data_IF_816765239843
#
_entry.id   IF_816765239843
#
_cell.length_a   1.000
_cell.length_b   1.000
_cell.length_c   1.000
_cell.angle_alpha   90.00
_cell.angle_beta   90.00
_cell.angle_gamma   90.00
#
_symmetry.space_group_name_H-M   'P 1'
#
loop_
_entity.id
_entity.type
_entity.pdbx_description
1 polymer ?
#
# COMPACT_ATOMS: atom_id res chain seq x y z
N UNK A 1 9.95 40.85 22.19
CA UNK A 1 10.13 39.25 22.22
C UNK A 1 10.48 38.94 20.96
N UNK A 2 12.04 38.22 20.15
CA UNK A 2 12.04 38.00 19.02
C UNK A 2 11.50 36.63 18.75
N UNK A 3 10.92 36.01 18.36
CA UNK A 3 10.59 34.59 17.28
C UNK A 3 12.06 34.22 17.05
N UNK A 4 12.54 33.13 17.79
CA UNK A 4 13.62 32.69 17.47
C UNK A 4 13.23 30.86 16.11
N UNK A 5 12.78 31.42 15.06
CA UNK A 5 12.37 30.25 14.22
C UNK A 5 13.36 29.35 13.54
N UNK A 6 13.26 27.65 13.34
CA UNK A 6 14.47 27.51 12.90
C UNK A 6 13.76 26.29 12.16
N UNK A 7 13.15 26.23 10.73
CA UNK A 7 12.41 25.63 10.49
C UNK A 7 12.95 24.10 10.18
N UNK A 8 14.08 24.19 9.54
CA UNK A 8 14.47 23.20 9.19
C UNK A 8 14.51 22.25 10.86
N UNK A 9 15.36 22.33 11.40
CA UNK A 9 15.27 21.95 12.76
C UNK A 9 14.13 21.51 13.53
N UNK A 10 13.00 22.50 13.38
CA UNK A 10 11.92 22.22 13.98
C UNK A 10 11.15 20.87 13.28
N UNK A 11 11.23 20.87 11.70
CA UNK A 11 10.52 20.33 10.93
C UNK A 11 11.28 18.46 11.07
N UNK A 12 12.50 18.59 10.90
CA UNK A 12 13.41 17.31 11.06
C UNK A 12 12.91 16.62 12.74
N UNK A 13 12.68 17.54 13.82
CA UNK A 13 12.43 17.35 15.02
C UNK A 13 10.87 16.33 14.98
N UNK A 14 9.97 16.94 14.43
CA UNK A 14 8.38 16.67 14.32
C UNK A 14 8.20 15.67 13.17
N UNK A 15 9.33 15.21 12.20
CA UNK A 15 9.24 14.36 11.94
C UNK A 15 9.55 13.25 12.77
N UNK A 16 10.73 13.32 12.74
CA UNK A 16 11.45 11.96 14.36
C UNK A 16 10.29 11.83 15.33
N UNK A 17 9.40 12.95 15.67
CA UNK A 17 8.52 12.46 17.28
C UNK A 17 7.17 12.05 16.14
N UNK A 18 6.76 12.36 15.10
CA UNK A 18 6.02 11.55 14.10
C UNK A 18 6.43 9.76 14.27
N UNK A 19 7.30 9.56 13.36
CA UNK A 19 8.07 8.19 13.09
C UNK A 19 8.36 7.35 14.14
N UNK A 20 8.47 8.00 15.85
CA UNK A 20 9.43 7.41 16.58
C UNK A 20 7.55 7.22 17.65
N UNK A 21 6.86 7.80 17.75
CA UNK A 21 6.23 7.74 19.21
C UNK A 21 4.82 7.80 18.45
N UNK A 22 4.17 7.88 16.82
CA UNK A 22 3.14 7.78 16.54
C UNK A 22 3.02 6.32 15.14
N UNK A 23 4.43 6.22 15.25
CA UNK A 23 4.40 4.92 14.30
C UNK A 23 5.66 3.98 14.82
N UNK A 24 5.65 4.28 15.74
CA UNK A 24 6.64 2.94 16.68
C UNK A 24 7.64 2.45 15.89
N UNK A 25 8.43 3.35 15.20
CA UNK A 25 9.91 3.35 14.49
C UNK A 25 11.24 3.75 15.30
N UNK A 26 12.17 2.54 14.93
CA UNK A 26 13.17 2.97 15.65
C UNK A 26 14.15 3.71 14.74
N UNK A 27 14.12 4.83 14.49
CA UNK A 27 15.58 5.60 13.91
C UNK A 27 16.80 5.94 15.13
N UNK A 28 17.24 4.94 15.71
CA UNK A 28 18.73 5.41 16.49
C UNK A 28 19.52 5.07 15.31
N UNK A 29 19.79 4.17 14.31
CA UNK A 29 20.54 4.15 13.12
C UNK A 29 20.33 5.59 11.97
N UNK A 30 19.44 6.20 11.95
CA UNK A 30 18.98 6.67 10.99
C UNK A 30 19.57 8.08 11.01
N UNK A 31 20.23 8.58 10.29
CA UNK A 31 20.65 9.87 9.68
C UNK A 31 19.61 10.89 10.03
N UNK A 32 19.67 11.94 10.34
CA UNK A 32 18.31 13.09 10.43
C UNK A 32 18.23 13.61 8.80
N UNK A 33 19.59 13.59 8.23
CA UNK A 33 19.39 14.39 6.57
C UNK A 33 18.44 12.98 5.69
N UNK A 34 17.74 11.84 6.20
CA UNK A 34 17.32 10.86 5.44
C UNK A 34 16.01 10.87 6.21
N UNK A 35 15.79 11.87 7.05
CA UNK A 35 14.36 11.60 7.48
C UNK A 35 12.80 11.95 6.77
N UNK A 36 13.35 12.97 6.14
CA UNK A 36 11.86 13.45 4.91
C UNK A 36 12.40 12.66 4.05
N UNK A 37 13.00 11.50 3.33
CA UNK A 37 12.46 10.76 2.52
C UNK A 37 11.90 9.27 3.05
N UNK A 38 12.50 9.01 4.28
CA UNK A 38 11.96 8.07 4.74
C UNK A 38 10.59 8.30 5.31
N UNK A 39 10.49 9.41 5.86
CA UNK A 39 9.27 9.92 6.20
C UNK A 39 8.14 9.49 5.10
N UNK A 40 8.24 10.24 3.95
CA UNK A 40 7.19 10.10 2.86
C UNK A 40 7.52 8.18 2.29
N UNK A 41 8.12 7.55 2.43
CA UNK A 41 7.90 6.16 2.29
C UNK A 41 7.86 5.46 3.46
N UNK A 42 7.32 6.25 4.79
CA UNK A 42 6.91 5.25 6.11
C UNK A 42 5.19 5.92 5.75
N UNK A 43 4.88 7.14 5.35
CA UNK A 43 3.52 7.43 5.26
C UNK A 43 2.81 6.83 4.42
N UNK A 44 3.56 6.37 3.11
CA UNK A 44 3.16 5.82 2.03
C UNK A 44 2.11 4.52 2.50
N UNK A 45 3.28 3.70 3.09
CA UNK A 45 2.27 2.49 3.82
C UNK A 45 1.39 2.52 4.75
N UNK A 46 0.97 3.73 4.92
CA UNK A 46 0.05 3.62 5.81
C UNK A 46 -1.50 4.61 5.12
N UNK A 47 -2.35 4.17 5.40
CA UNK A 47 -4.00 5.14 5.19
C UNK A 47 -4.20 5.98 6.18
N UNK A 48 -4.71 7.30 5.74
CA UNK A 48 -5.13 8.59 6.35
C UNK A 48 -6.65 7.75 6.95
N UNK A 49 -6.72 7.94 8.49
CA UNK A 49 -7.88 7.93 8.56
C UNK A 49 -9.02 8.69 8.15
N UNK A 50 -10.19 8.52 7.60
CA UNK A 50 -11.22 9.36 6.64
C UNK A 50 -12.15 8.44 6.28
N UNK A 51 -13.31 8.94 6.57
CA UNK A 51 -14.58 8.03 6.32
C UNK A 51 -14.30 8.00 4.59
N UNK A 52 -14.93 6.62 3.95
CA UNK A 52 -14.56 6.35 2.52
C UNK A 52 -15.82 5.51 2.47
N UNK A 53 -16.13 5.77 1.28
CA UNK A 53 -17.03 4.86 0.68
C UNK A 53 -16.66 3.76 0.30
N UNK A 54 -17.01 2.32 0.71
CA UNK A 54 -16.55 1.05 -0.06
C UNK A 54 -17.21 0.88 -1.09
N UNK A 55 -16.81 0.74 -2.37
CA UNK A 55 -16.84 -0.33 -3.34
C UNK A 55 -16.07 -1.56 -4.13
N UNK A 56 -17.19 -2.28 -4.06
CA UNK A 56 -16.38 -3.74 -4.41
C UNK A 56 -16.44 -3.86 -5.72
N UNK A 57 -15.59 -4.80 -6.09
CA UNK A 57 -15.72 -5.45 -7.83
C UNK A 57 -16.33 -6.19 -7.92
N UNK A 58 -16.91 -6.25 -9.18
CA UNK A 58 -18.27 -7.19 -9.53
C UNK A 58 -17.48 -8.73 -9.47
N UNK A 59 -15.97 -9.05 -9.44
CA UNK A 59 -15.76 -10.43 -8.91
C UNK A 59 -15.22 -10.24 -7.29
N UNK A 60 -15.47 -9.45 -6.46
CA UNK A 60 -15.46 -9.46 -5.34
C UNK A 60 -16.42 -10.62 -4.50
N UNK A 61 -15.78 -11.63 -3.78
CA UNK A 61 -16.01 -12.89 -3.17
C UNK A 61 -15.98 -12.66 -1.84
N UNK A 62 -16.39 -12.80 -0.95
CA UNK A 62 -15.77 -13.06 0.54
C UNK A 62 -16.14 -14.41 1.31
N UNK A 63 -15.11 -15.04 1.11
CA UNK A 63 -15.64 -16.47 2.23
C UNK A 63 -16.02 -16.51 3.90
N UNK A 64 -17.28 -17.27 3.46
CA UNK A 64 -17.66 -17.28 4.75
C UNK A 64 -17.29 -17.15 6.33
N UNK A 65 -16.19 -17.79 6.16
CA UNK A 65 -15.32 -17.75 7.54
C UNK A 65 -14.90 -16.33 7.66
N UNK A 66 -14.52 -15.61 6.32
CA UNK A 66 -14.04 -14.62 6.66
C UNK A 66 -15.36 -13.05 6.76
N UNK A 67 -16.23 -13.61 6.38
CA UNK A 67 -17.51 -12.59 6.28
C UNK A 67 -17.28 -11.19 7.63
N UNK A 68 -17.62 -12.35 8.83
CA UNK A 68 -17.12 -11.10 10.20
C UNK A 68 -15.88 -10.06 10.22
N UNK A 69 -14.90 -10.95 9.72
CA UNK A 69 -13.51 -9.62 9.81
C UNK A 69 -13.80 -8.94 8.84
N UNK A 70 -14.52 -9.12 7.67
CA UNK A 70 -15.07 -8.13 6.84
C UNK A 70 -15.64 -6.99 6.63
N UNK A 71 -16.74 -7.53 7.40
CA UNK A 71 -17.77 -6.49 7.68
C UNK A 71 -17.48 -5.31 8.84
N UNK A 72 -16.35 -5.78 9.85
CA UNK A 72 -15.44 -4.85 10.81
C UNK A 72 -14.88 -4.41 9.74
N UNK A 73 -14.07 -4.65 8.97
CA UNK A 73 -13.07 -3.77 7.80
C UNK A 73 -13.55 -2.74 7.27
N UNK A 74 -15.05 -2.95 6.90
CA UNK A 74 -15.90 -2.31 6.24
C UNK A 74 -16.22 -1.00 6.93
N UNK A 75 -16.86 -1.24 8.33
CA UNK A 75 -17.55 -0.64 9.36
C UNK A 75 -16.19 0.64 9.23
N UNK A 76 -15.01 0.13 9.23
CA UNK A 76 -13.21 0.62 10.10
C UNK A 76 -13.80 1.68 8.84
N UNK A 77 -13.27 1.33 7.57
CA UNK A 77 -13.54 2.11 6.38
C UNK A 77 -14.34 3.62 6.17
N UNK A 78 -15.64 3.18 6.14
CA UNK A 78 -16.73 3.86 6.09
C UNK A 78 -16.77 4.87 7.38
N UNK A 79 -16.54 4.67 8.67
CA UNK A 79 -16.52 5.28 9.62
C UNK A 79 -14.95 6.43 9.74
N UNK A 80 -14.12 6.00 8.93
CA UNK A 80 -12.47 6.54 9.04
C UNK A 80 -11.75 6.12 9.90
N UNK A 81 -12.30 5.04 10.96
CA UNK A 81 -10.88 4.87 11.61
C UNK A 81 -9.69 4.15 11.48
N UNK A 82 -9.13 4.39 11.99
CA UNK A 82 -7.13 3.99 11.51
C UNK A 82 -7.25 2.54 11.05
N UNK A 83 -7.00 2.50 9.78
CA UNK A 83 -6.67 1.34 9.64
C UNK A 83 -5.15 0.28 9.59
N UNK A 84 -4.26 0.65 10.38
CA UNK A 84 -2.97 0.52 10.53
C UNK A 84 -2.93 -0.83 11.39
N UNK A 85 -3.47 -0.56 12.30
CA UNK A 85 -3.68 -2.51 12.92
C UNK A 85 -4.27 -3.65 11.83
N UNK A 86 -4.96 -3.44 10.53
CA UNK A 86 -4.97 -3.99 9.40
C UNK A 86 -3.79 -4.37 8.43
N UNK A 87 -3.00 -3.35 8.59
CA UNK A 87 -1.67 -3.72 7.21
C UNK A 87 -0.73 -4.45 7.80
N UNK A 88 0.29 -4.56 7.35
CA UNK A 88 1.65 -5.53 7.57
C UNK A 88 2.53 -4.76 8.96
N UNK A 89 2.51 -5.74 9.44
CA UNK A 89 3.74 -5.53 10.51
C UNK A 89 4.89 -4.79 9.64
N UNK A 90 5.21 -4.85 8.57
CA UNK A 90 6.21 -3.68 7.91
C UNK A 90 6.44 -2.34 8.24
N UNK A 91 4.90 -1.90 8.60
CA UNK A 91 4.56 -0.50 8.51
C UNK A 91 5.68 0.25 9.60
N UNK A 92 5.66 -0.33 10.57
CA UNK A 92 6.57 0.14 11.78
C UNK A 92 8.43 -0.19 11.49
N UNK A 93 7.98 -0.63 10.16
CA UNK A 93 10.19 -0.87 9.83
C UNK A 93 10.17 0.62 9.08
N UNK A 94 11.28 1.35 9.49
CA UNK A 94 11.78 2.57 8.84
C UNK A 94 11.74 2.18 7.20
N UNK A 95 12.87 1.22 6.99
CA UNK A 95 13.05 0.69 5.72
C UNK A 95 12.19 -0.59 5.10
N UNK A 96 10.75 -0.71 5.74
CA UNK A 96 9.83 -1.71 5.62
C UNK A 96 9.01 -1.27 3.77
N UNK A 97 9.22 -2.57 3.26
CA UNK A 97 8.48 -2.62 1.96
C UNK A 97 7.44 -3.45 1.38
N UNK A 98 6.82 -2.70 0.75
CA UNK A 98 4.81 -3.19 0.44
C UNK A 98 5.24 -3.10 -1.23
N UNK A 99 5.57 -4.48 -1.50
CA UNK A 99 5.54 -4.84 -3.27
C UNK A 99 4.62 -4.52 -3.71
N UNK A 100 3.89 -5.23 -3.52
CA UNK A 100 2.03 -4.76 -3.70
C UNK A 100 1.35 -3.14 -4.29
N UNK A 101 2.18 -2.76 -2.81
CA UNK A 101 1.93 -1.44 -2.92
C UNK A 101 2.70 -0.35 -3.57
N UNK A 102 4.05 -0.77 -3.69
CA UNK A 102 5.17 0.17 -4.77
C UNK A 102 4.69 0.07 -6.00
N UNK A 103 4.35 -1.27 -6.36
CA UNK A 103 4.12 -1.61 -7.97
C UNK A 103 3.08 -1.04 -8.39
N UNK A 104 1.49 -1.32 -7.93
CA UNK A 104 0.32 -1.28 -7.88
C UNK A 104 -0.11 -0.19 -7.22
N UNK A 105 0.22 0.26 -5.91
CA UNK A 105 -0.30 1.74 -5.26
C UNK A 105 -1.73 0.35 -4.06
N UNK A 106 -1.40 -1.06 -4.47
CA UNK A 106 -2.75 -1.71 -3.82
C UNK A 106 -2.15 -2.33 -2.82
N UNK A 107 -3.21 -2.14 -1.38
CA UNK A 107 -3.10 -1.90 -0.26
C UNK A 107 -3.38 -3.94 0.17
N UNK A 108 -2.59 -4.39 1.11
CA UNK A 108 -3.37 -5.70 1.64
C UNK A 108 -3.62 -5.21 3.20
N UNK A 109 -4.86 -5.77 3.75
CA UNK A 109 -5.04 -5.65 5.14
C UNK A 109 -5.70 -6.99 5.25
N UNK A 110 -5.63 -7.50 6.84
CA UNK A 110 -6.12 -8.49 7.52
C UNK A 110 -7.59 -8.61 7.51
N UNK A 111 -7.56 -9.52 7.72
CA UNK A 111 -9.53 -9.60 8.22
C UNK A 111 -8.97 -10.45 9.58
N UNK A 112 -8.39 -10.66 10.61
CA UNK A 112 -8.84 -10.69 11.99
C UNK A 112 -9.48 -10.42 13.12
N UNK A 113 -9.73 -10.94 14.00
CA UNK A 113 -10.50 -10.39 14.77
C UNK A 113 -10.26 -10.36 16.11
N UNK A 114 -9.23 -11.10 16.27
CA UNK A 114 -8.13 -10.82 17.49
C UNK A 114 -6.83 -10.10 17.66
N UNK A 115 -6.78 -9.92 18.46
CA UNK A 115 -5.38 -9.20 18.58
C UNK A 115 -4.23 -9.37 18.25
N UNK A 116 -3.37 -9.61 17.50
CA UNK A 116 -1.74 -9.94 17.34
C UNK A 116 -1.28 -10.70 18.42
N UNK A 117 -1.04 -11.72 18.20
CA UNK A 117 -0.38 -12.34 19.57
C UNK A 117 1.05 -11.80 20.04
N UNK A 118 1.72 -10.95 19.08
CA UNK A 118 3.20 -11.04 19.41
C UNK A 118 2.89 -9.08 19.55
N UNK A 119 1.84 -8.29 19.14
CA UNK A 119 2.07 -6.88 18.88
C UNK A 119 0.85 -6.38 19.17
N UNK A 120 0.98 -6.38 20.07
CA UNK A 120 -0.82 -5.40 20.58
C UNK A 120 -1.42 -4.60 19.97
N UNK A 121 -0.30 -3.61 18.79
CA UNK A 121 -0.86 -2.81 17.75
C UNK A 121 -1.80 -3.21 16.63
N UNK A 122 -1.84 -4.86 16.60
CA UNK A 122 -2.24 -5.12 14.97
C UNK A 122 -3.20 -5.95 15.54
N UNK A 123 -4.04 -6.44 14.10
CA UNK A 123 -4.61 -7.84 14.19
C UNK A 123 -4.14 -8.55 14.35
N UNK A 124 -4.86 -10.24 14.46
CA UNK A 124 -4.08 -11.29 14.20
C UNK A 124 -3.95 -11.60 12.36
N UNK A 125 -2.82 -12.10 12.10
CA UNK A 125 -2.68 -12.26 11.04
C UNK A 125 -3.57 -13.77 10.46
N UNK A 126 -4.42 -13.15 9.43
CA UNK A 126 -5.55 -14.56 8.33
C UNK A 126 -4.67 -14.68 7.33
N UNK A 127 -4.83 -15.56 6.52
CA UNK A 127 -4.30 -16.22 5.66
C UNK A 127 -4.68 -15.38 4.14
N UNK A 128 -6.05 -15.52 3.93
CA UNK A 128 -7.00 -14.73 3.30
C UNK A 128 -6.86 -12.78 3.58
N UNK A 129 -6.48 -12.09 3.21
CA UNK A 129 -6.55 -10.61 3.35
C UNK A 129 -7.06 -9.94 1.86
N UNK A 130 -7.92 -8.80 2.09
CA UNK A 130 -8.34 -8.04 1.64
C UNK A 130 -7.45 -7.11 0.58
N UNK A 131 -6.94 -6.94 -0.61
CA UNK A 131 -6.51 -5.92 -1.51
C UNK A 131 -7.43 -5.06 -1.90
N UNK A 132 -6.86 -3.76 -1.62
CA UNK A 132 -8.01 -2.69 -1.98
C UNK A 132 -7.25 -1.47 -2.36
N UNK A 133 -7.61 -0.69 -2.93
CA UNK A 133 -7.04 0.64 -3.70
C UNK A 133 -7.66 2.15 -2.86
N UNK A 134 -7.01 3.04 -1.97
CA UNK A 134 -8.28 3.96 -1.41
C UNK A 134 -7.84 5.13 -2.10
N UNK A 135 -8.70 5.72 -1.95
CA UNK A 135 -8.90 6.94 -2.64
C UNK A 135 -9.16 8.04 -1.37
N UNK A 136 -9.55 9.33 -1.72
CA UNK A 136 -9.77 10.25 -0.70
C UNK A 136 -11.23 9.94 -0.16
N UNK A 137 -12.17 9.50 -1.26
CA UNK A 137 -13.52 9.28 -0.88
C UNK A 137 -14.12 8.08 -1.00
N UNK A 138 -13.06 7.05 -1.78
CA UNK A 138 -13.83 5.57 -1.33
C UNK A 138 -12.34 4.67 -1.16
N UNK A 139 -12.84 3.75 -0.86
CA UNK A 139 -12.17 2.13 -0.72
C UNK A 139 -12.29 1.67 -1.71
N UNK A 140 -11.73 1.06 -2.58
CA UNK A 140 -12.20 0.20 -4.36
C UNK A 140 -11.38 -1.26 -3.54
N UNK A 141 -12.20 -1.90 -2.93
CA UNK A 141 -11.47 -3.25 -2.58
C UNK A 141 -12.10 -4.40 -4.19
N UNK A 142 -10.71 -4.81 -4.22
CA UNK A 142 -10.25 -5.34 -5.28
C UNK A 142 -11.03 -6.56 -5.02
N UNK A 143 -10.67 -7.32 -4.32
CA UNK A 143 -11.04 -9.01 -3.49
C UNK A 143 -10.30 -9.41 -2.24
N UNK A 144 -10.85 -10.58 -2.48
CA UNK A 144 -9.90 -11.54 -1.32
C UNK A 144 -8.66 -12.46 -1.79
N UNK A 145 -7.78 -12.57 -1.35
CA UNK A 145 -6.38 -12.95 -1.53
C UNK A 145 -5.56 -13.71 -0.50
N UNK A 146 -5.14 -14.95 -0.48
CA UNK A 146 -4.21 -15.73 -0.44
C UNK A 146 -2.91 -15.12 0.07
N UNK A 147 -2.68 -14.98 1.50
CA UNK A 147 -1.26 -14.26 1.67
C UNK A 147 -0.15 -14.40 0.94
N UNK A 148 0.06 -13.96 0.15
CA UNK A 148 1.04 -14.70 -0.55
C UNK A 148 0.98 -14.26 -2.43
N UNK A 149 -0.18 -13.94 -2.52
CA UNK A 149 -0.16 -13.65 -4.29
C UNK A 149 -0.01 -11.83 -4.54
N UNK A 150 1.03 -11.22 -4.13
CA UNK A 150 1.77 -9.94 -4.42
C UNK A 150 1.59 -9.81 -5.89
N UNK A 151 2.17 -11.14 -6.78
CA UNK A 151 2.27 -10.26 -8.07
C UNK A 151 1.28 -10.76 -8.99
N UNK A 152 0.10 -11.20 -8.24
CA UNK A 152 -1.09 -12.09 -9.04
C UNK A 152 -1.53 -10.70 -10.15
N UNK A 153 -1.55 -11.11 -11.24
CA UNK A 153 -2.01 -9.68 -12.56
C UNK A 153 -3.05 -9.87 -12.31
N UNK A 154 -4.18 -11.42 -12.01
CA UNK A 154 -5.66 -10.74 -11.60
C UNK A 154 -6.24 -9.62 -10.63
N UNK A 155 -5.36 -8.91 -10.48
CA UNK A 155 -5.31 -7.95 -8.96
C UNK A 155 -5.18 -6.71 -10.07
N UNK A 156 -4.59 -6.63 -11.12
CA UNK A 156 -4.37 -5.12 -11.89
C UNK A 156 -5.29 -5.23 -12.66
N UNK A 157 -5.73 -6.01 -13.32
CA UNK A 157 -6.72 -6.27 -14.31
C UNK A 157 -8.29 -6.08 -13.67
N UNK A 158 -8.36 -6.53 -12.71
CA UNK A 158 -10.17 -6.27 -12.31
C UNK A 158 -9.91 -4.92 -11.20
N UNK A 159 -8.88 -4.46 -11.14
CA UNK A 159 -8.79 -2.56 -10.87
C UNK A 159 -8.93 -1.67 -11.92
N UNK A 160 -8.07 -2.14 -13.15
CA UNK A 160 -8.19 -1.52 -14.05
C UNK A 160 -9.76 -1.75 -15.10
N UNK A 161 -10.48 -3.15 -14.95
CA UNK A 161 -11.74 -3.27 -15.59
C UNK A 161 -12.94 -2.58 -14.70
N UNK A 162 -12.83 -2.95 -13.57
CA UNK A 162 -13.84 -2.07 -12.59
C UNK A 162 -13.90 -0.55 -12.14
N UNK A 163 -13.10 0.05 -12.47
CA UNK A 163 -12.49 1.40 -12.49
C UNK A 163 -11.09 2.12 -12.83
N UNK A 164 -11.81 2.18 -14.22
CA UNK A 164 -10.21 2.18 -15.29
C UNK A 164 -9.54 3.59 -15.22
N UNK A 165 -11.19 4.90 -14.86
CA UNK A 165 -10.63 5.94 -13.87
C UNK A 165 -9.26 5.89 -13.11
N UNK A 166 -8.69 5.24 -11.78
CA UNK A 166 -8.06 4.73 -11.28
C UNK A 166 -6.55 5.04 -12.10
N UNK A 167 -6.76 3.69 -12.88
CA UNK A 167 -5.37 3.53 -13.84
C UNK A 167 -4.78 4.75 -14.50
N UNK A 168 -5.96 5.49 -14.72
CA UNK A 168 -5.67 6.42 -15.99
C UNK A 168 -4.41 7.05 -16.04
N UNK A 169 -3.78 7.77 -15.17
CA UNK A 169 -2.79 8.41 -14.64
C UNK A 169 -1.74 7.34 -15.42
N UNK A 170 -1.12 6.29 -15.54
CA UNK A 170 -0.22 5.99 -15.26
C UNK A 170 -0.51 4.78 -16.67
N UNK A 171 -1.44 5.06 -17.74
CA UNK A 171 -1.66 4.33 -18.62
C UNK A 171 -0.19 5.30 -19.72
N UNK A 172 0.29 4.18 -20.57
CA UNK A 172 1.48 4.48 -21.68
C UNK A 172 1.20 4.66 -23.29
N UNK A 173 0.66 5.78 -23.54
CA UNK A 173 0.59 6.12 -25.09
C UNK A 173 1.63 6.02 -25.89
N UNK A 174 1.34 5.34 -26.96
CA UNK A 174 2.05 5.11 -28.50
C UNK A 174 3.06 4.09 -28.01
N UNK A 175 2.92 3.05 -26.79
CA UNK A 175 3.18 1.58 -26.83
C UNK A 175 2.91 0.46 -27.30
N UNK A 176 2.96 -0.40 -28.25
CA UNK A 176 2.28 -0.90 -29.52
C UNK A 176 2.75 -2.50 -28.80
N UNK A 177 3.95 -2.67 -27.74
CA UNK A 177 4.43 -4.16 -27.66
C UNK A 177 5.34 -3.53 -26.62
N UNK A 178 5.57 -5.14 -25.81
CA UNK A 178 6.74 -4.96 -24.95
C UNK A 178 7.45 -6.05 -25.73
N UNK A 179 9.00 -5.92 -25.70
CA UNK A 179 9.71 -6.37 -25.96
C UNK A 179 10.02 -7.90 -25.14
N UNK A 180 9.57 -7.90 -24.01
CA UNK A 180 9.56 -9.22 -23.25
C UNK A 180 8.17 -8.79 -22.36
N UNK A 181 7.26 -9.87 -21.89
CA UNK A 181 6.29 -10.25 -21.00
C UNK A 181 6.90 -11.08 -20.11
N UNK A 182 6.57 -10.56 -18.62
CA UNK A 182 6.71 -11.08 -17.30
C UNK A 182 5.45 -11.74 -16.69
N UNK A 183 5.94 -12.48 -16.48
CA UNK A 183 4.78 -13.92 -15.30
C UNK A 183 4.67 -13.35 -14.50
N UNK A 184 4.05 -13.74 -13.55
CA UNK A 184 3.86 -12.96 -11.93
C UNK A 184 4.69 -13.80 -10.76
N UNK A 185 5.56 -14.82 -11.76
CA UNK A 185 6.92 -15.50 -10.71
C UNK A 185 8.00 -14.02 -10.82
N UNK A 186 8.15 -13.98 -12.58
CA UNK A 186 8.99 -12.93 -13.02
C UNK A 186 8.97 -11.86 -12.09
N UNK A 187 7.96 -11.33 -12.04
CA UNK A 187 7.32 -10.11 -11.45
C UNK A 187 7.88 -10.18 -9.81
N UNK A 188 7.59 -10.52 -9.57
CA UNK A 188 7.75 -11.08 -8.23
C UNK A 188 9.22 -10.86 -7.91
N UNK A 189 9.84 -11.61 -8.35
CA UNK A 189 11.52 -12.02 -8.43
C UNK A 189 11.95 -10.44 -8.46
N UNK A 190 11.63 -9.39 -9.74
CA UNK A 190 11.81 -8.45 -10.38
C UNK A 190 11.55 -7.35 -9.09
N UNK A 191 10.41 -7.47 -8.30
CA UNK A 191 9.86 -6.53 -7.46
C UNK A 191 11.14 -6.82 -6.25
N UNK A 192 11.31 -7.82 -5.81
CA UNK A 192 12.27 -8.20 -5.16
C UNK A 192 13.82 -7.55 -5.55
N UNK A 193 14.20 -7.54 -6.17
CA UNK A 193 15.54 -6.65 -7.11
C UNK A 193 14.92 -5.27 -7.21
N UNK A 194 13.99 -4.68 -6.83
CA UNK A 194 13.49 -3.38 -6.74
C UNK A 194 13.73 -2.80 -8.31
N UNK A 195 13.18 -3.77 -9.22
CA UNK A 195 12.70 -3.43 -10.98
C UNK A 195 12.13 -2.92 -10.92
N UNK A 196 11.51 -1.94 -11.98
CA UNK A 196 9.84 -1.45 -12.08
C UNK A 196 9.73 -2.09 -13.40
N UNK A 197 8.59 -2.30 -13.57
CA UNK A 197 8.12 -2.87 -14.45
C UNK A 197 6.48 -2.04 -15.03
N UNK A 198 6.67 -2.10 -16.64
CA UNK A 198 5.83 -1.91 -17.23
C UNK A 198 4.62 -3.23 -17.14
N UNK A 199 3.25 -2.47 -16.99
CA UNK A 199 2.12 -3.92 -16.81
C UNK A 199 1.31 -3.79 -17.86
N UNK A 200 1.78 -4.92 -18.61
CA UNK A 200 0.73 -4.87 -19.99
C UNK A 200 -0.44 -5.72 -19.41
N UNK A 201 -1.64 -5.35 -19.84
CA UNK A 201 -3.20 -5.68 -19.20
C UNK A 201 -3.81 -6.60 -20.89
N UNK A 202 -4.38 -7.15 -20.54
CA UNK A 202 -5.68 -7.88 -21.29
C UNK A 202 -6.34 -7.42 -22.50
N UNK A 203 -6.74 -5.90 -21.84
CA UNK A 203 -7.13 -5.21 -22.89
C UNK A 203 -6.85 -4.22 -23.99
N UNK A 204 -5.07 -4.86 -24.18
CA UNK A 204 -3.76 -3.82 -24.71
C UNK A 204 -3.45 -2.56 -24.09
N UNK A 205 -4.07 -2.48 -22.71
CA UNK A 205 -3.62 -0.92 -22.20
C UNK A 205 -2.02 -1.79 -21.38
N UNK A 206 -1.31 -0.87 -21.60
CA UNK A 206 0.42 -0.74 -20.69
C UNK A 206 -0.05 0.31 -19.85
N UNK A 207 0.56 -0.20 -18.69
CA UNK A 207 0.47 0.89 -17.39
C UNK A 207 2.39 1.21 -17.36
N UNK A 208 2.86 2.10 -16.52
CA UNK A 208 3.65 2.48 -15.88
C UNK A 208 3.32 2.39 -14.30
N UNK A 209 4.38 1.62 -13.53
CA UNK A 209 4.06 1.49 -11.82
C UNK A 209 3.06 2.54 -11.42
N UNK A 210 2.05 1.74 -11.10
CA UNK A 210 0.60 2.74 -10.56
C UNK A 210 0.81 3.41 -9.19
N UNK A 211 1.72 2.91 -8.56
CA UNK A 211 2.16 2.77 -7.06
C UNK A 211 3.46 3.68 -6.79
N UNK A 212 4.20 4.44 -8.57
CA UNK A 212 5.24 5.14 -8.68
C UNK A 212 6.43 4.03 -8.44
N UNK A 213 6.84 3.09 -7.99
CA UNK A 213 7.47 2.04 -7.94
C UNK A 213 8.67 1.99 -7.07
N UNK A 214 9.92 1.91 -7.16
CA UNK A 214 11.18 1.64 -6.48
C UNK A 214 12.04 2.77 -6.52
N UNK A 215 13.00 3.76 -5.82
CA UNK A 215 14.12 3.87 -6.45
C UNK A 215 15.42 3.27 -6.39
N UNK A 216 16.45 3.69 -6.41
CA UNK A 216 17.57 2.91 -6.56
C UNK A 216 17.91 2.42 -5.09
N UNK A 217 17.95 2.93 -4.23
CA UNK A 217 17.90 2.18 -2.55
C UNK A 217 17.14 1.67 -2.12
N UNK A 218 15.76 1.16 -3.40
CA UNK A 218 14.66 0.76 -2.88
C UNK A 218 13.58 0.97 -2.05
N UNK A 219 13.57 2.46 -1.46
CA UNK A 219 12.05 2.97 -1.29
C UNK A 219 11.76 3.10 -2.20
N UNK A 220 10.27 4.24 -1.65
CA UNK A 220 9.34 4.21 -2.50
C UNK A 220 9.32 5.67 -3.22
N UNK A 221 9.08 5.90 -4.76
CA UNK A 221 9.52 7.18 -5.38
C UNK A 221 8.40 8.33 -5.47
N UNK A 222 7.23 7.72 -4.37
CA UNK A 222 6.09 8.60 -4.40
C UNK A 222 5.62 8.74 -2.26
#
# INVERSE_FOLDING_TARGET
>A
MLLKADFVRDWTAELRRIMEIEWAMDLSQIPPKDFLALFFHAGKRRIEPRPRVVKVSASFVCPQNHASGWATLQTKIETGLDLSPHLSLQIEKVMGKDPLLFDWGVYHLHLGQAVHPKNGSFIERTGPVVFGYPTIDAFHAIGIYEHGSWSDSSIIETLHSNWPELTSHAKLEGVLSLAQNFNDEDRKNLRKAGINLITALSDGTFLAPLGGGYAGNGVSIE
#
